data_IF_926271131242
#
_entry.id   IF_926271131242
#
_cell.length_a   1.000
_cell.length_b   1.000
_cell.length_c   1.000
_cell.angle_alpha   90.00
_cell.angle_beta   90.00
_cell.angle_gamma   90.00
#
_symmetry.space_group_name_H-M   'P 1'
#
loop_
_entity.id
_entity.type
_entity.pdbx_description
1 polymer ?
#
# COMPACT_ATOMS: atom_id res chain seq x y z
N UNK A 1 5.79 9.72 -12.92
CA UNK A 1 4.84 8.82 -11.80
C UNK A 1 4.14 7.85 -12.45
N UNK A 2 4.28 6.66 -12.22
CA UNK A 2 3.41 5.38 -12.28
C UNK A 2 2.59 5.23 -10.75
N UNK A 3 1.59 4.91 -10.83
CA UNK A 3 0.83 4.42 -9.62
C UNK A 3 0.34 3.05 -9.76
N UNK A 4 0.28 2.06 -8.50
CA UNK A 4 -0.31 1.13 -8.49
C UNK A 4 -1.58 0.42 -8.00
N UNK A 5 -2.71 0.30 -7.95
CA UNK A 5 -3.51 -0.25 -7.42
C UNK A 5 -4.09 -1.52 -7.24
N UNK A 6 -4.40 -1.65 -5.94
CA UNK A 6 -4.76 -3.23 -5.29
C UNK A 6 -5.86 -3.12 -4.70
N UNK A 7 -6.60 -3.93 -4.24
CA UNK A 7 -7.73 -4.42 -2.94
C UNK A 7 -7.68 -5.65 -3.24
N UNK A 8 -8.78 -6.06 -1.65
CA UNK A 8 -8.96 -7.22 -1.70
C UNK A 8 -8.18 -8.30 -1.36
N UNK A 9 -6.59 -8.16 -0.90
CA UNK A 9 -5.60 -9.19 -0.92
C UNK A 9 -5.81 -10.32 -0.03
N UNK A 10 -6.85 -10.16 0.93
CA UNK A 10 -7.31 -11.36 1.42
C UNK A 10 -6.57 -12.70 2.30
N UNK A 11 -5.27 -11.81 2.52
CA UNK A 11 -4.47 -13.04 3.10
C UNK A 11 -3.51 -13.31 2.09
N UNK A 12 -3.72 -13.64 0.62
CA UNK A 12 -3.39 -14.26 -0.24
C UNK A 12 -1.90 -13.73 -0.57
N UNK A 13 -0.89 -14.06 -0.01
CA UNK A 13 0.81 -13.87 -0.40
C UNK A 13 1.38 -14.02 -1.43
N UNK A 14 0.92 -14.87 -2.11
CA UNK A 14 1.48 -15.38 -3.14
C UNK A 14 1.27 -14.50 -4.52
N UNK A 15 -0.55 -14.20 -4.24
CA UNK A 15 -0.73 -13.30 -5.38
C UNK A 15 0.28 -11.93 -4.93
N UNK A 16 0.10 -11.24 -3.77
CA UNK A 16 1.07 -10.40 -3.49
C UNK A 16 2.40 -10.05 -3.60
N UNK A 17 2.76 -11.43 -3.23
CA UNK A 17 4.46 -11.24 -4.30
C UNK A 17 4.15 -10.96 -5.78
N UNK A 18 3.70 -11.58 -6.23
CA UNK A 18 3.69 -11.56 -7.94
C UNK A 18 3.13 -9.81 -8.10
N UNK A 19 2.38 -9.45 -7.23
CA UNK A 19 2.07 -8.19 -7.83
C UNK A 19 3.44 -7.23 -7.44
N UNK A 20 3.97 -7.23 -6.09
CA UNK A 20 5.30 -6.65 -5.60
C UNK A 20 5.89 -6.35 -7.19
N UNK A 21 6.13 -8.08 -7.62
CA UNK A 21 7.55 -7.86 -8.66
C UNK A 21 6.28 -6.89 -9.86
N UNK A 22 5.42 -7.25 -10.26
CA UNK A 22 4.92 -6.40 -12.01
C UNK A 22 5.12 -4.64 -11.24
N UNK A 23 5.30 -4.37 -10.00
CA UNK A 23 4.89 -3.32 -9.63
C UNK A 23 6.48 -2.29 -9.78
N UNK A 24 7.50 -3.54 -9.48
CA UNK A 24 9.04 -3.46 -9.37
C UNK A 24 9.38 -2.57 -10.60
N UNK A 25 8.74 -4.32 -11.47
CA UNK A 25 9.48 -4.33 -13.00
C UNK A 25 8.71 -2.87 -14.17
N UNK A 26 7.80 -2.20 -13.07
CA UNK A 26 7.00 -1.07 -13.97
C UNK A 26 7.52 0.22 -13.33
N UNK A 27 8.45 0.25 -12.46
CA UNK A 27 8.55 1.19 -11.64
C UNK A 27 7.43 2.14 -10.83
N UNK A 28 6.59 1.69 -10.50
CA UNK A 28 5.81 2.09 -9.40
C UNK A 28 6.32 3.00 -8.80
N UNK A 29 5.88 4.05 -8.38
CA UNK A 29 6.38 4.92 -7.79
C UNK A 29 5.52 4.97 -6.18
N UNK A 30 4.07 4.96 -6.28
CA UNK A 30 2.90 4.73 -5.33
C UNK A 30 2.41 3.61 -5.60
N UNK A 31 1.82 2.98 -4.40
CA UNK A 31 0.93 2.00 -4.20
C UNK A 31 0.00 2.62 -3.35
N UNK A 32 -1.70 2.55 -3.89
CA UNK A 32 -3.04 1.97 -3.67
C UNK A 32 -3.44 1.48 -2.69
N UNK A 33 -3.82 0.76 -1.91
CA UNK A 33 -4.68 -0.34 -1.48
C UNK A 33 -5.86 -0.16 -0.92
N UNK A 34 -6.66 -0.69 -1.77
CA UNK A 34 -8.22 -0.08 -1.46
C UNK A 34 -8.90 -0.72 -0.83
N UNK A 35 -8.42 -1.53 0.43
CA UNK A 35 -8.83 -2.45 1.47
C UNK A 35 -8.90 -3.81 1.31
N UNK A 36 -9.35 -4.42 2.45
CA UNK A 36 -9.53 -5.87 3.08
C UNK A 36 -8.01 -6.16 3.09
N UNK A 37 -7.42 -5.68 3.69
CA UNK A 37 -5.40 -6.67 3.54
C UNK A 37 -6.29 -7.59 4.68
N UNK A 38 -6.98 -7.92 5.47
CA UNK A 38 -7.58 -8.36 6.42
C UNK A 38 -6.09 -9.44 7.62
N UNK A 39 -5.20 -9.49 7.48
CA UNK A 39 -4.57 -9.92 8.52
C UNK A 39 -2.56 -9.10 8.34
N UNK A 40 -2.29 -9.04 9.49
CA UNK A 40 -1.13 -8.05 9.62
C UNK A 40 0.13 -7.91 9.15
N UNK A 41 0.01 -9.38 8.84
CA UNK A 41 1.20 -10.36 8.20
C UNK A 41 1.39 -10.42 6.83
N UNK A 42 0.49 -9.55 6.24
CA UNK A 42 0.82 -8.93 4.88
C UNK A 42 1.62 -8.26 4.82
N UNK A 43 1.60 -7.62 5.53
CA UNK A 43 2.62 -6.59 5.59
C UNK A 43 4.29 -6.87 5.61
N UNK A 44 4.52 -8.45 6.10
CA UNK A 44 5.98 -8.86 5.18
C UNK A 44 6.33 -9.17 3.89
N UNK A 45 5.11 -9.06 2.91
CA UNK A 45 5.28 -8.62 1.67
C UNK A 45 5.78 -7.08 1.26
N UNK A 46 4.55 -7.13 1.39
CA UNK A 46 4.38 -5.34 1.31
C UNK A 46 5.91 -4.34 1.87
N UNK A 47 6.27 -4.68 2.77
CA UNK A 47 7.91 -3.61 3.46
C UNK A 47 8.62 -4.10 2.37
N UNK A 48 8.76 -4.59 1.99
CA UNK A 48 10.03 -4.51 0.79
C UNK A 48 9.85 -3.91 -0.51
N UNK A 49 8.65 -2.96 -0.28
CA UNK A 49 8.21 -2.16 -1.42
C UNK A 49 8.70 -0.42 -0.69
N UNK A 50 9.85 0.08 -1.49
CA UNK A 50 10.38 1.02 -0.63
C UNK A 50 9.62 2.41 -1.02
N UNK A 51 9.32 2.62 -2.05
CA UNK A 51 8.60 4.05 -2.60
C UNK A 51 6.69 4.07 -1.84
N UNK A 52 6.40 5.15 -2.36
CA UNK A 52 4.93 5.47 -1.84
C UNK A 52 3.79 4.42 -1.51
N UNK A 53 3.14 4.57 -0.66
CA UNK A 53 1.73 3.41 -0.09
C UNK A 53 0.70 4.15 0.53
N UNK A 54 -0.08 4.22 -0.19
CA UNK A 54 -1.62 4.31 0.85
C UNK A 54 -2.61 3.71 1.06
N UNK A 55 -2.83 3.02 1.99
CA UNK A 55 -3.83 2.32 2.16
C UNK A 55 -5.42 2.71 2.55
N UNK A 56 -6.64 2.20 2.61
CA UNK A 56 -7.65 2.23 3.72
C UNK A 56 -8.10 1.27 4.01
N UNK A 57 -8.55 1.05 5.38
CA UNK A 57 -9.44 0.03 5.54
C UNK A 57 -11.02 -0.33 5.19
N UNK A 58 -10.70 -1.95 4.27
CA UNK A 58 -12.18 -2.79 4.54
C UNK A 58 -12.98 -3.15 5.69
N UNK A 59 -14.07 -3.55 5.26
CA UNK A 59 -14.82 -3.96 6.42
C UNK A 59 -14.04 -5.47 7.06
N UNK A 60 -13.40 -6.04 6.25
CA UNK A 60 -12.98 -7.27 6.32
C UNK A 60 -11.59 -7.16 7.61
N UNK A 61 -10.96 -6.17 7.55
CA UNK A 61 -9.86 -5.80 8.23
C UNK A 61 -9.78 -5.87 9.93
N UNK A 62 -10.00 -6.92 10.34
CA UNK A 62 -10.02 -7.01 12.11
C UNK A 62 -9.44 -6.75 13.06
N UNK A 63 -7.39 -6.80 12.68
CA UNK A 63 -6.29 -6.33 13.22
C UNK A 63 -6.37 -4.88 13.11
N UNK A 64 -7.38 -3.87 13.06
CA UNK A 64 -7.08 -2.59 12.82
C UNK A 64 -5.88 -1.61 13.66
N UNK A 65 -5.95 -2.17 15.19
CA UNK A 65 -5.14 -1.49 15.29
C UNK A 65 -3.61 -1.84 15.25
N UNK A 66 -3.11 -3.34 14.91
CA UNK A 66 -1.84 -3.68 14.77
C UNK A 66 -1.59 -3.34 13.26
N UNK A 67 -2.75 -2.82 12.14
CA UNK A 67 -2.48 -2.67 10.81
C UNK A 67 -1.87 -1.18 11.28
N UNK A 68 -2.64 -0.37 11.69
CA UNK A 68 -2.44 1.45 12.14
C UNK A 68 -0.88 1.49 12.51
N UNK A 69 -0.63 0.32 13.59
CA UNK A 69 0.94 0.73 14.32
C UNK A 69 1.54 0.14 13.26
N UNK A 70 1.35 -0.99 12.40
CA UNK A 70 2.54 -1.09 11.12
C UNK A 70 2.44 -0.18 9.94
N UNK A 71 1.56 0.33 9.80
CA UNK A 71 1.79 1.44 8.53
C UNK A 71 1.39 2.73 8.87
N UNK A 72 1.25 3.12 9.97
CA UNK A 72 1.68 4.46 10.87
C UNK A 72 0.85 5.59 9.78
N UNK A 73 1.09 6.65 9.63
CA UNK A 73 0.57 7.62 8.63
C UNK A 73 0.16 6.71 6.84
N UNK A 74 0.30 5.75 6.50
CA UNK A 74 0.02 5.62 5.50
C UNK A 74 -1.28 4.60 5.17
N UNK A 75 -1.53 4.43 6.15
CA UNK A 75 -3.36 3.77 6.13
C UNK A 75 -4.50 4.49 7.12
N UNK A 76 -5.81 4.94 6.16
CA UNK A 76 -6.68 5.33 6.90
C UNK A 76 -7.81 4.99 6.73
N UNK A 77 -8.70 5.34 7.61
CA UNK A 77 -10.68 5.15 7.50
C UNK A 77 -10.86 5.83 6.07
N UNK A 78 -11.75 5.04 5.60
CA UNK A 78 -12.54 5.01 4.42
C UNK A 78 -13.57 6.06 4.79
N UNK A 79 -14.22 7.27 4.03
CA UNK A 79 -13.69 7.86 2.29
C UNK A 79 -11.73 8.32 2.88
N UNK A 80 -10.98 8.28 2.60
CA UNK A 80 -9.57 9.19 2.21
C UNK A 80 -9.37 9.83 1.02
N UNK A 81 -9.73 11.05 1.47
CA UNK A 81 -8.85 11.91 0.03
C UNK A 81 -7.13 12.09 0.45
N UNK A 82 -6.64 12.06 -0.91
CA UNK A 82 -4.86 12.42 -0.42
C UNK A 82 -4.68 13.27 -2.39
N UNK A 83 -3.45 13.61 -2.06
CA UNK A 83 -2.63 13.74 -3.18
C UNK A 83 -1.48 13.03 -3.27
N UNK A 84 -1.16 12.07 -3.83
CA UNK A 84 0.58 11.40 -4.15
C UNK A 84 1.44 11.96 -4.32
N UNK A 85 2.20 12.31 -3.26
CA UNK A 85 3.53 13.27 -3.65
C UNK A 85 4.50 12.77 -4.16
N UNK A 86 5.53 13.09 -5.12
CA UNK A 86 6.71 12.45 -6.20
C UNK A 86 7.78 13.46 -5.81
N UNK A 87 8.84 12.96 -5.81
CA UNK A 87 9.95 13.44 -6.22
C UNK A 87 10.74 13.58 -7.76
N UNK A 88 10.72 14.58 -8.01
CA UNK A 88 11.41 14.83 -9.26
C UNK A 88 12.74 14.52 -9.26
N UNK A 89 13.37 13.81 -10.41
CA UNK A 89 14.72 13.17 -10.93
C UNK A 89 15.59 14.06 -10.28
N UNK A 90 15.30 15.65 -9.41
CA UNK A 90 16.33 16.22 -8.94
C UNK A 90 15.95 16.50 -7.31
N UNK A 91 15.67 15.55 -6.73
CA UNK A 91 15.53 15.27 -5.45
C UNK A 91 14.52 16.81 -4.66
N UNK A 92 14.04 17.73 -5.11
CA UNK A 92 12.77 18.55 -4.77
C UNK A 92 11.40 17.44 -5.33
N UNK A 93 10.98 17.74 -3.53
CA UNK A 93 9.60 17.16 -3.18
C UNK A 93 8.41 18.52 -3.78
N UNK A 94 7.67 17.54 -4.69
CA UNK A 94 6.17 18.56 -5.31
C UNK A 94 4.76 17.87 -4.55
#
# INVERSE_FOLDING_TARGET
MIVGIISDTHNHLDNLRKVMDIFNSRNVEHIIHAGDFCSPFTRRVIKHFSRGFTGIFGNNDGERILLKKLYQDRIYTQPYKFTPKYSNKDGALK
#
